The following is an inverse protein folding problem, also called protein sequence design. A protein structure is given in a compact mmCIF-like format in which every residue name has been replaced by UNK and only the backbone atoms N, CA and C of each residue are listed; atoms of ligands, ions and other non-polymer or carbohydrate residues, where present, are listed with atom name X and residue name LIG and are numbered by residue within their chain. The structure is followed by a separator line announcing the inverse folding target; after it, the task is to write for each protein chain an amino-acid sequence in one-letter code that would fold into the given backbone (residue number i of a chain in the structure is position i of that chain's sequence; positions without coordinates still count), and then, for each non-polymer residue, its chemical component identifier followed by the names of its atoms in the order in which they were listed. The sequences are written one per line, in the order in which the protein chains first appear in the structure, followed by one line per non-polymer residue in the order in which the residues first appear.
data_IF_659301148569
#
_entry.id   IF_659301148569
#
_cell.length_a   1.000
_cell.length_b   1.000
_cell.length_c   1.000
_cell.angle_alpha   90.00
_cell.angle_beta   90.00
_cell.angle_gamma   90.00
#
_symmetry.space_group_name_H-M   'P 1'
#
loop_
_entity.id
_entity.type
_entity.pdbx_description
1 polymer ?
#
# COMPACT_ATOMS: atom_id res chain seq x y z
N UNK A 1 -1.78 -19.34 -19.05
CA UNK A 1 -1.85 -19.10 -16.99
C UNK A 1 -0.70 -19.50 -16.62
N UNK A 2 -0.06 -19.28 -15.74
CA UNK A 2 1.50 -19.72 -15.28
C UNK A 2 1.58 -19.51 -14.08
N UNK A 3 2.01 -18.24 -13.37
CA UNK A 3 2.12 -18.16 -12.13
C UNK A 3 1.19 -16.90 -11.35
N UNK A 4 0.90 -17.11 -10.02
CA UNK A 4 0.07 -16.28 -9.42
C UNK A 4 0.96 -15.11 -9.00
N UNK A 5 0.95 -14.22 -9.31
CA UNK A 5 2.02 -13.28 -9.16
C UNK A 5 2.34 -12.47 -7.72
N UNK A 6 1.65 -12.61 -6.86
CA UNK A 6 1.40 -12.47 -5.07
C UNK A 6 2.36 -13.39 -5.01
N UNK A 7 2.35 -14.66 -5.13
CA UNK A 7 4.01 -15.40 -5.09
C UNK A 7 5.36 -15.42 -5.63
N UNK A 8 5.86 -13.99 -6.44
CA UNK A 8 6.64 -13.97 -6.93
C UNK A 8 7.70 -13.39 -6.02
N UNK A 9 9.11 -13.87 -5.82
CA UNK A 9 9.59 -13.45 -4.57
C UNK A 9 10.72 -11.83 -4.21
N UNK A 10 10.17 -11.75 -3.68
CA UNK A 10 10.59 -10.27 -2.95
C UNK A 10 11.31 -10.22 -2.06
N UNK A 11 12.72 -9.97 -2.14
CA UNK A 11 14.32 -9.53 -1.54
C UNK A 11 13.79 -8.74 -0.14
N UNK A 12 14.40 -9.58 0.68
CA UNK A 12 14.52 -9.27 1.72
C UNK A 12 16.00 -9.03 2.96
N UNK A 13 15.95 -8.66 3.78
CA UNK A 13 17.73 -8.74 4.30
C UNK A 13 17.98 -10.43 4.42
N UNK A 14 17.38 -10.91 5.26
CA UNK A 14 17.30 -12.21 5.50
C UNK A 14 17.39 -13.45 4.47
N UNK A 15 16.78 -12.85 3.38
CA UNK A 15 16.30 -14.00 2.42
C UNK A 15 15.51 -13.74 1.23
N UNK A 16 14.10 -14.13 0.92
CA UNK A 16 12.97 -13.75 0.04
C UNK A 16 11.65 -14.00 0.91
N UNK A 17 10.79 -13.36 0.57
CA UNK A 17 9.35 -13.43 0.92
C UNK A 17 8.04 -13.44 -0.64
N UNK A 18 7.44 -13.51 -0.51
CA UNK A 18 6.25 -13.42 -1.64
C UNK A 18 5.53 -12.01 -1.40
N UNK A 19 5.17 -11.67 -2.92
CA UNK A 19 4.82 -9.94 -2.58
C UNK A 19 3.83 -9.36 -1.79
N UNK A 20 2.84 -10.96 -1.88
CA UNK A 20 1.61 -10.90 -0.53
C UNK A 20 1.96 -10.22 1.00
N UNK A 21 2.84 -11.33 1.28
CA UNK A 21 3.78 -10.93 2.41
C UNK A 21 4.58 -9.47 2.40
N UNK A 22 4.98 -9.24 1.87
CA UNK A 22 6.12 -8.21 1.56
C UNK A 22 4.56 -6.34 1.49
N UNK A 23 3.50 -7.03 1.17
CA UNK A 23 2.37 -6.04 1.22
C UNK A 23 1.45 -5.79 2.66
N UNK A 24 1.39 -7.28 2.75
CA UNK A 24 0.89 -6.95 4.38
C UNK A 24 1.49 -6.61 5.24
N UNK A 25 3.23 -7.00 5.34
CA UNK A 25 3.51 -6.50 6.41
C UNK A 25 3.68 -4.55 6.39
N UNK A 26 3.82 -4.55 4.94
CA UNK A 26 3.76 -2.64 5.00
C UNK A 26 2.28 -2.29 5.15
N UNK A 27 1.11 -2.77 5.62
CA UNK A 27 -0.13 -2.74 5.93
C UNK A 27 0.23 -2.65 7.64
N UNK A 28 0.80 -4.07 8.38
CA UNK A 28 1.12 -3.59 9.59
C UNK A 28 2.00 -2.59 10.65
N UNK A 29 2.45 -2.25 10.18
CA UNK A 29 3.03 -0.74 10.17
C UNK A 29 2.04 0.14 10.15
N UNK A 30 1.22 0.39 9.89
CA UNK A 30 0.43 1.41 10.08
C UNK A 30 -1.26 0.92 9.81
N UNK A 31 -1.65 -0.32 10.67
CA UNK A 31 -2.60 -0.42 10.90
C UNK A 31 -3.29 -1.30 12.25
N UNK A 32 -3.90 -1.69 12.78
CA UNK A 32 -4.54 -2.18 13.97
C UNK A 32 -4.50 -3.94 13.75
N UNK A 33 -4.72 -4.26 12.33
CA UNK A 33 -5.20 -5.98 11.80
C UNK A 33 -4.72 -5.69 10.56
N UNK A 34 -4.16 -6.84 10.03
CA UNK A 34 -4.11 -6.95 8.61
C UNK A 34 -5.20 -8.26 7.73
N UNK A 35 -5.95 -8.15 6.82
CA UNK A 35 -6.37 -9.36 6.65
C UNK A 35 -6.55 -9.68 5.36
N UNK A 36 -6.22 -10.65 4.56
CA UNK A 36 -5.77 -11.25 3.08
C UNK A 36 -7.22 -11.58 2.00
N UNK A 37 -7.57 -10.93 1.75
CA UNK A 37 -8.96 -11.13 0.11
C UNK A 37 -7.73 -12.21 -0.30
N UNK A 38 -8.45 -13.15 -0.37
CA UNK A 38 -8.35 -14.15 -1.35
C UNK A 38 -9.32 -14.91 -2.50
N UNK A 39 -9.16 -14.84 -3.43
CA UNK A 39 -10.00 -14.94 -4.67
C UNK A 39 -10.50 -16.78 -4.42
N UNK A 40 -11.58 -17.15 -5.12
CA UNK A 40 -11.79 -18.47 -5.18
C UNK A 40 -11.07 -19.20 -5.98
N UNK A 41 -9.39 -19.17 -5.26
CA UNK A 41 -8.60 -20.51 -5.60
C UNK A 41 -7.87 -21.08 -4.59
N UNK A 42 -7.45 -22.19 -4.25
CA UNK A 42 -7.06 -22.83 -2.97
C UNK A 42 -5.89 -21.76 -2.36
N UNK A 43 -5.64 -22.13 -1.14
CA UNK A 43 -5.57 -20.92 -0.52
C UNK A 43 -3.52 -20.75 -1.09
N UNK A 44 -3.29 -19.94 -0.74
CA UNK A 44 -1.72 -19.46 -1.48
C UNK A 44 -0.88 -20.11 -0.48
N UNK A 45 -0.15 -20.73 -0.78
CA UNK A 45 1.04 -21.43 0.07
C UNK A 45 1.77 -20.42 0.78
N UNK A 46 2.12 -20.79 2.09
CA UNK A 46 2.34 -19.95 3.10
C UNK A 46 1.69 -18.93 3.58
N UNK A 47 0.40 -18.63 3.54
CA UNK A 47 -0.45 -18.06 4.10
C UNK A 47 -0.98 -18.44 5.35
N UNK A 48 -1.26 -19.86 5.41
CA UNK A 48 -1.64 -20.47 6.51
C UNK A 48 -0.48 -20.83 7.78
N UNK A 49 0.70 -20.59 7.36
CA UNK A 49 2.12 -20.15 8.12
C UNK A 49 2.24 -18.91 9.16
N UNK A 50 1.13 -18.05 8.90
CA UNK A 50 0.98 -16.59 9.26
C UNK A 50 -0.02 -16.37 10.13
N UNK A 51 -0.32 -15.62 10.54
CA UNK A 51 -1.19 -15.15 12.23
C UNK A 51 -2.21 -14.42 11.19
N UNK A 52 -2.22 -13.92 9.88
CA UNK A 52 -3.04 -13.01 9.30
C UNK A 52 -4.20 -14.37 8.52
N UNK A 53 -6.04 -13.40 9.30
CA UNK A 53 -7.30 -13.65 8.95
C UNK A 53 -7.26 -13.95 7.03
N UNK A 54 -7.62 -14.51 6.39
CA UNK A 54 -8.04 -14.66 5.02
C UNK A 54 -9.68 -14.81 5.16
N UNK A 55 -10.25 -14.31 3.83
CA UNK A 55 -11.07 -13.94 3.68
C UNK A 55 -11.43 -14.04 2.03
N UNK A 56 -12.96 -14.67 2.09
CA UNK A 56 -13.15 -14.75 0.28
C UNK A 56 -14.51 -13.27 -0.27
N UNK A 57 -14.03 -13.48 -1.03
CA UNK A 57 -14.81 -12.52 -1.88
C UNK A 57 -16.35 -13.26 -1.68
N UNK A 58 -17.45 -12.26 -1.34
CA UNK A 58 -19.10 -12.91 -1.52
C UNK A 58 -18.88 -13.64 -3.40
N UNK A 59 -18.52 -12.50 -4.20
CA UNK A 59 -19.43 -12.45 -5.31
C UNK A 59 -18.07 -13.23 -6.30
N UNK A 60 -18.55 -14.44 -6.84
CA UNK A 60 -17.52 -14.86 -8.04
C UNK A 60 -17.09 -14.26 -8.79
N UNK A 61 -15.89 -14.30 -9.24
CA UNK A 61 -15.33 -13.37 -10.50
C UNK A 61 -15.60 -12.11 -10.42
N UNK A 62 -15.89 -11.73 -9.56
CA UNK A 62 -16.26 -9.63 -9.49
C UNK A 62 -15.12 -8.56 -9.35
N UNK A 63 -14.18 -9.37 -9.49
CA UNK A 63 -12.50 -8.58 -9.59
C UNK A 63 -12.47 -8.01 -8.20
N UNK A 64 -11.56 -6.73 -8.19
CA UNK A 64 -10.97 -6.00 -6.87
C UNK A 64 -11.90 -5.22 -6.31
N UNK A 65 -13.03 -4.69 -6.57
CA UNK A 65 -14.29 -4.25 -6.10
C UNK A 65 -14.89 -4.89 -5.18
N UNK A 66 -15.27 -6.62 -4.99
CA UNK A 66 -15.41 -7.44 -4.63
C UNK A 66 -15.09 -7.50 -3.26
N UNK A 67 -13.66 -7.68 -3.48
CA UNK A 67 -12.61 -7.62 -2.35
C UNK A 67 -12.55 -6.55 -1.27
N UNK A 68 -12.56 -5.10 -2.38
CA UNK A 68 -12.89 -4.19 -1.38
C UNK A 68 -14.55 -4.69 -0.64
N UNK A 69 -15.35 -4.62 -1.02
CA UNK A 69 -17.09 -4.89 -0.61
C UNK A 69 -16.73 -5.39 0.56
N UNK A 70 -16.24 -6.93 0.53
CA UNK A 70 -16.09 -7.76 1.71
C UNK A 70 -15.23 -6.95 2.94
N UNK A 71 -14.26 -6.28 2.38
CA UNK A 71 -13.30 -5.53 3.75
C UNK A 71 -14.08 -4.69 3.99
N UNK A 72 -14.80 -3.85 3.78
CA UNK A 72 -15.38 -2.48 4.10
C UNK A 72 -16.49 -3.07 4.84
N UNK A 73 -17.44 -4.32 4.83
CA UNK A 73 -18.43 -5.60 5.46
C UNK A 73 -17.46 -5.68 6.91
N UNK A 74 -16.54 -6.24 6.73
CA UNK A 74 -15.72 -6.87 7.73
C UNK A 74 -15.51 -5.71 8.70
N UNK A 75 -14.41 -4.52 7.99
CA UNK A 75 -13.96 -3.74 8.55
C UNK A 75 -15.60 -3.04 9.88
N UNK A 76 -16.60 -2.87 9.10
CA UNK A 76 -17.81 -2.38 10.23
C UNK A 76 -18.46 -3.48 11.09
N UNK A 77 -18.24 -4.51 10.98
CA UNK A 77 -18.32 -5.80 12.10
C UNK A 77 -16.99 -5.84 12.86
N UNK A 78 -16.12 -5.28 12.73
CA UNK A 78 -15.16 -5.05 13.73
C UNK A 78 -15.14 -3.66 14.57
N UNK A 79 -16.14 -2.68 14.20
CA UNK A 79 -16.32 -1.40 14.40
C UNK A 79 -15.32 -0.57 14.54
N UNK A 80 -14.38 -0.88 13.05
CA UNK A 80 -13.51 0.01 12.37
C UNK A 80 -14.23 1.04 11.88
N UNK A 81 -13.23 2.13 11.64
CA UNK A 81 -14.02 3.27 10.94
C UNK A 81 -13.66 3.08 9.37
N UNK A 82 -12.72 2.21 8.70
CA UNK A 82 -12.32 2.13 7.41
C UNK A 82 -11.33 0.86 7.12
N UNK A 83 -11.11 0.53 6.04
CA UNK A 83 -10.20 0.05 5.43
C UNK A 83 -8.64 0.90 4.82
N UNK A 84 -7.67 0.19 5.11
CA UNK A 84 -6.35 0.17 3.74
C UNK A 84 -6.22 -0.84 3.14
N UNK A 85 -6.72 -0.51 1.62
CA UNK A 85 -6.23 -1.57 0.76
C UNK A 85 -5.08 -1.12 -0.14
N UNK A 86 -4.00 -2.51 -0.49
CA UNK A 86 -2.99 -2.68 -1.29
C UNK A 86 -3.07 -3.60 -1.80
N UNK A 87 -3.06 -3.50 -3.41
CA UNK A 87 -2.61 -4.90 -4.01
C UNK A 87 -1.27 -5.42 -3.84
N UNK A 88 -0.88 -6.67 -3.62
CA UNK A 88 0.12 -7.55 -3.87
C UNK A 88 1.19 -7.12 -4.77
N UNK A 89 0.59 -6.70 -6.00
CA UNK A 89 1.43 -6.17 -6.89
C UNK A 89 2.38 -4.71 -7.01
N UNK A 90 2.16 -4.58 -6.16
CA UNK A 90 2.58 -2.57 -5.72
C UNK A 90 3.66 -3.14 -4.58
N UNK A 91 4.88 -3.74 -4.99
CA UNK A 91 5.59 -3.94 -3.78
C UNK A 91 6.62 -2.88 -3.76
N UNK A 92 6.74 -1.70 -4.18
CA UNK A 92 7.88 -0.63 -4.13
C UNK A 92 6.90 0.24 -2.80
N UNK A 93 5.15 0.29 -2.66
CA UNK A 93 4.63 1.01 -1.57
C UNK A 93 5.28 0.79 -0.13
N UNK A 94 5.38 1.62 0.66
CA UNK A 94 5.92 2.03 2.14
C UNK A 94 4.57 2.53 2.74
N UNK A 95 5.29 2.07 4.19
CA UNK A 95 4.53 2.52 5.15
C UNK A 95 4.12 4.67 5.65
N UNK A 96 4.73 4.97 4.58
CA UNK A 96 4.70 6.63 4.45
C UNK A 96 3.80 6.57 3.09
N UNK A 97 3.37 6.45 2.28
CA UNK A 97 2.55 6.09 1.27
C UNK A 97 1.36 5.91 1.24
N UNK A 98 1.02 5.23 2.34
CA UNK A 98 -0.40 4.42 3.24
C UNK A 98 -0.71 5.38 4.26
N UNK A 99 0.49 6.05 4.99
CA UNK A 99 -0.05 7.30 5.87
C UNK A 99 -0.52 8.28 5.32
N UNK A 100 -0.26 8.82 4.78
CA UNK A 100 -0.09 9.76 3.28
C UNK A 100 -2.20 9.77 3.18
N UNK A 101 -2.55 8.28 3.05
CA UNK A 101 -3.92 8.15 2.56
C UNK A 101 -4.65 8.07 3.78
N UNK A 102 -4.11 7.05 4.79
CA UNK A 102 -5.21 7.31 6.23
C UNK A 102 -5.07 8.70 6.91
N UNK A 103 -4.29 9.98 6.43
CA UNK A 103 -4.72 11.01 6.96
C UNK A 103 -5.83 11.92 6.40
N UNK A 104 -6.02 11.77 5.14
CA UNK A 104 -7.13 12.23 4.52
C UNK A 104 -8.72 11.62 4.91
N UNK A 105 -8.49 10.00 5.18
CA UNK A 105 -9.71 9.60 6.07
C UNK A 105 -9.83 10.03 7.54
N UNK A 106 -8.97 10.59 7.89
CA UNK A 106 -8.77 11.09 9.16
C UNK A 106 -9.41 12.62 8.99
N UNK A 107 -8.71 13.31 8.04
CA UNK A 107 -9.66 14.36 7.45
C UNK A 107 -10.94 14.71 7.12
N UNK A 108 -11.22 13.65 7.20
CA UNK A 108 -12.81 13.29 6.86
C UNK A 108 -12.97 13.05 5.13
N UNK A 109 -12.03 12.44 4.62
CA UNK A 109 -12.63 12.10 3.37
C UNK A 109 -13.18 10.80 3.64
N UNK A 110 -14.22 10.38 2.28
CA UNK A 110 -14.94 9.05 2.63
C UNK A 110 -13.82 7.79 1.69
N UNK A 111 -12.75 8.46 0.66
CA UNK A 111 -12.16 7.35 0.16
C UNK A 111 -11.08 8.76 -0.12
N UNK A 112 -9.91 8.09 -0.24
CA UNK A 112 -8.37 8.78 -0.51
C UNK A 112 -7.80 7.74 -1.43
N UNK A 113 -7.45 7.90 -2.69
CA UNK A 113 -6.52 7.25 -3.29
C UNK A 113 -5.14 7.97 -4.27
N UNK A 114 -3.75 7.25 -4.50
CA UNK A 114 -3.23 7.97 -5.57
C UNK A 114 -3.45 8.24 -6.85
N UNK A 115 -2.61 9.05 -7.33
CA UNK A 115 -2.88 9.59 -8.67
C UNK A 115 -1.80 9.80 -9.36
N UNK A 116 -1.18 8.75 -10.46
CA UNK A 116 0.14 8.83 -10.95
C UNK A 116 -0.28 9.90 -12.33
N UNK A 117 0.68 10.67 -12.41
CA UNK A 117 1.44 11.43 -13.76
C UNK A 117 1.30 10.20 -15.14
N UNK A 118 0.38 10.88 -15.78
CA UNK A 118 0.79 9.86 -17.35
C UNK A 118 0.90 10.67 -18.69
N UNK A 119 1.67 10.60 -19.21
CA UNK A 119 2.62 11.01 -20.37
C UNK A 119 1.98 11.63 -21.53
N UNK A 120 1.69 12.75 -21.98
CA UNK A 120 0.50 13.18 -22.73
C UNK A 120 -1.13 12.89 -22.31
N UNK A 121 -1.46 12.73 -21.08
CA UNK A 121 -2.83 12.52 -20.76
C UNK A 121 -3.32 12.65 -19.65
N UNK A 122 -4.63 12.78 -19.03
CA UNK A 122 -5.08 12.80 -17.07
C UNK A 122 -4.21 12.14 -16.51
N UNK A 123 -3.67 12.25 -15.21
CA UNK A 123 -3.29 11.61 -13.94
C UNK A 123 -4.03 10.35 -14.29
N UNK A 124 -3.49 9.06 -13.95
CA UNK A 124 -3.83 7.94 -14.06
C UNK A 124 -4.48 7.54 -12.14
N UNK A 125 -5.56 7.56 -11.85
CA UNK A 125 -5.99 6.78 -10.44
C UNK A 125 -5.55 5.35 -10.13
N UNK A 126 -5.21 5.13 -9.01
CA UNK A 126 -4.44 4.07 -8.07
C UNK A 126 -5.45 3.68 -6.93
N UNK A 127 -6.37 3.25 -7.26
CA UNK A 127 -7.71 3.08 -6.09
C UNK A 127 -7.51 1.07 -5.68
N UNK A 128 -6.11 0.93 -5.56
CA UNK A 128 -5.71 -0.28 -5.88
C UNK A 128 -4.64 -0.44 -4.28
N UNK A 129 -4.38 1.19 -4.29
CA UNK A 129 -3.18 1.43 -2.74
C UNK A 129 -4.41 2.89 -2.53
N UNK A 130 -5.52 2.27 -1.76
CA UNK A 130 -6.13 3.62 -0.88
C UNK A 130 -7.05 3.22 -0.07
N UNK A 131 -7.02 4.59 0.74
CA UNK A 131 -8.19 4.39 2.26
C UNK A 131 -9.47 4.39 2.03
N UNK A 132 -9.82 3.37 2.55
CA UNK A 132 -12.00 3.69 1.94
C UNK A 132 -12.43 3.66 3.61
N UNK A 133 -13.34 4.54 4.11
CA UNK A 133 -14.33 5.07 4.90
C UNK A 133 -15.44 3.43 5.28
N UNK A 134 -15.99 3.23 5.89
CA UNK A 134 -16.94 2.21 5.89
C UNK A 134 -18.37 2.87 5.03
N UNK A 135 -17.95 3.98 5.45
CA UNK A 135 -19.27 4.69 4.54
C UNK A 135 -19.50 4.20 3.36
N UNK A 136 -18.41 3.79 2.60
CA UNK A 136 -18.15 3.50 1.27
C UNK A 136 -18.71 2.30 1.11
N UNK A 137 -19.68 1.08 2.16
CA UNK A 137 -19.45 -0.01 1.71
C UNK A 137 -20.95 0.06 1.29
N UNK A 138 -21.77 0.83 1.21
CA UNK A 138 -23.07 0.74 0.24
C UNK A 138 -22.96 1.24 -1.23
N UNK A 139 -22.23 2.27 -1.34
CA UNK A 139 -21.72 2.34 -3.07
C UNK A 139 -21.09 1.40 -3.31
N UNK A 140 -20.05 0.55 -2.45
CA UNK A 140 -19.53 -0.60 -2.98
C UNK A 140 -20.39 -1.69 -3.57
N UNK A 141 -21.03 -2.18 -2.85
CA UNK A 141 -22.11 -3.01 -2.80
C UNK A 141 -22.77 -2.65 -4.13
N UNK A 142 -23.40 -1.43 -4.00
CA UNK A 142 -24.76 -0.69 -5.68
C UNK A 142 -23.59 -0.77 -6.70
N UNK A 143 -22.78 -0.75 -6.55
CA UNK A 143 -21.58 -0.70 -7.90
C UNK A 143 -21.36 -2.15 -8.32
N UNK A 144 -21.28 -3.29 -7.45
CA UNK A 144 -21.46 -4.69 -7.97
C UNK A 144 -22.59 -5.34 -7.80
N UNK A 145 -23.91 -4.41 -7.57
CA UNK A 145 -25.02 -4.74 -8.33
C UNK A 145 -25.38 -4.75 -9.54
N UNK A 146 -24.90 -3.11 -10.07
CA UNK A 146 -24.66 -3.20 -11.36
C UNK A 146 -23.81 -3.90 -12.13
N UNK A 147 -23.48 -4.44 -11.84
CA UNK A 147 -22.39 -5.50 -12.74
C UNK A 147 -20.37 -4.87 -12.47
N UNK A 148 -20.62 -3.62 -12.13
CA UNK A 148 -19.08 -3.32 -12.04
C UNK A 148 -17.89 -4.36 -11.14
N UNK A 149 -17.17 -3.76 -11.57
CA UNK A 149 -15.56 -5.02 -11.06
C UNK A 149 -14.47 -3.93 -10.95
N UNK A 150 -14.39 -2.63 -11.39
CA UNK A 150 -13.31 -1.49 -11.04
C UNK A 150 -13.77 -0.68 -9.90
N UNK A 151 -12.90 -0.58 -8.51
CA UNK A 151 -12.95 0.14 -7.88
C UNK A 151 -13.14 1.44 -7.88
N UNK A 152 -12.46 2.27 -8.55
CA UNK A 152 -13.48 3.47 -9.40
C UNK A 152 -15.09 3.54 -9.30
N UNK A 153 -15.54 2.88 -9.51
CA UNK A 153 -17.05 3.02 -10.01
C UNK A 153 -17.70 3.28 -8.76
N UNK A 154 -16.98 2.67 -7.59
CA UNK A 154 -17.89 3.75 -6.34
C UNK A 154 -17.75 5.07 -6.22
N UNK A 155 -17.04 5.92 -7.36
CA UNK A 155 -17.16 7.35 -6.86
C UNK A 155 -18.38 8.19 -7.66
N UNK A 156 -19.25 6.88 -8.43
CA UNK A 156 -20.30 7.65 -9.11
C UNK A 156 -21.69 7.25 -8.71
N UNK A 157 -21.43 6.69 -7.18
CA UNK A 157 -22.54 6.05 -6.48
C UNK A 157 -22.79 6.75 -4.81
N UNK A 158 -23.58 7.41 -4.51
CA UNK A 158 -23.43 7.84 -2.98
C UNK A 158 -23.12 7.73 -2.07
N UNK A 159 -22.82 7.36 -0.64
CA UNK A 159 -22.63 6.88 0.31
C UNK A 159 -24.00 6.27 0.97
N UNK A 160 -23.69 6.15 1.84
CA UNK A 160 -24.83 5.91 2.84
C UNK A 160 -25.58 7.29 3.51
N UNK A 161 -26.48 7.33 3.51
CA UNK A 161 -27.26 8.29 3.63
C UNK A 161 -27.42 9.75 2.61
N UNK A 162 -27.23 8.97 1.22
CA UNK A 162 -27.68 9.53 -0.49
C UNK A 162 -27.03 10.97 -0.40
N UNK A 163 -25.38 11.10 0.60
CA UNK A 163 -24.93 12.08 -0.12
C UNK A 163 -23.66 11.74 -0.73
N UNK A 164 -23.25 12.42 -1.66
CA UNK A 164 -22.18 12.19 -2.73
C UNK A 164 -20.82 12.10 -2.23
N UNK A 165 -20.01 10.82 -2.41
CA UNK A 165 -19.36 10.45 -2.20
C UNK A 165 -17.83 11.39 -2.50
N UNK A 166 -16.80 11.56 -0.75
CA UNK A 166 -15.50 12.46 -0.65
C UNK A 166 -14.72 12.14 -1.15
N UNK A 167 -14.34 11.81 -2.41
CA UNK A 167 -13.01 11.27 -3.29
C UNK A 167 -12.26 12.37 -2.56
N UNK A 168 -10.82 11.92 -2.32
CA UNK A 168 -9.27 13.08 -2.38
C UNK A 168 -8.45 11.91 -3.25
N UNK A 169 -8.09 12.59 -4.13
CA UNK A 169 -6.96 11.98 -4.95
C UNK A 169 -5.64 12.89 -4.96
N UNK A 170 -4.67 11.35 -3.81
CA UNK A 170 -3.36 12.50 -3.90
C UNK A 170 -2.44 12.57 -4.79
N UNK A 171 -2.38 13.51 -5.51
CA UNK A 171 -1.06 13.56 -6.45
C UNK A 171 0.08 12.99 -5.91
N UNK A 172 0.40 11.99 -6.53
CA UNK A 172 2.11 11.30 -6.51
C UNK A 172 3.37 12.00 -7.17
N UNK A 173 3.98 12.37 -6.56
CA UNK A 173 5.35 13.17 -6.97
C UNK A 173 5.57 12.29 -8.49
N UNK A 174 6.19 13.20 -9.20
CA UNK A 174 7.11 12.30 -10.38
C UNK A 174 8.12 11.69 -10.19
N UNK A 175 9.06 11.90 -8.66
CA UNK A 175 10.01 11.21 -7.54
C UNK A 175 9.25 9.73 -7.15
N UNK A 176 7.98 10.36 -6.79
CA UNK A 176 7.33 8.71 -5.81
C UNK A 176 6.12 8.27 -6.61
N UNK A 177 6.20 8.34 -8.16
CA UNK A 177 4.96 7.78 -8.71
C UNK A 177 5.59 6.68 -9.23
N UNK A 178 6.67 6.14 -9.45
CA UNK A 178 7.14 4.89 -9.94
C UNK A 178 6.67 3.60 -8.34
N UNK A 179 6.57 4.33 -7.30
CA UNK A 179 6.15 3.58 -6.22
C UNK A 179 5.21 2.63 -6.52
N UNK A 180 3.72 3.44 -7.19
CA UNK A 180 2.67 3.65 -6.57
C UNK A 180 2.01 2.88 -8.14
N UNK A 181 2.52 1.76 -9.16
CA UNK A 181 2.79 1.11 -10.40
C UNK A 181 2.47 -0.14 -9.94
N UNK A 182 1.73 -1.01 -10.57
CA UNK A 182 1.93 -2.05 -10.78
C UNK A 182 2.87 -2.87 -11.40
N UNK A 183 3.03 -4.37 -10.82
CA UNK A 183 3.88 -5.09 -11.66
C UNK A 183 3.38 -5.71 -12.25
N UNK A 184 3.11 -5.73 -13.71
CA UNK A 184 2.10 -6.18 -14.69
C UNK A 184 3.32 -7.54 -15.54
N UNK A 185 4.75 -7.32 -15.76
CA UNK A 185 5.17 -7.93 -16.89
C UNK A 185 6.59 -8.26 -15.83
N UNK A 186 7.56 -9.00 -16.27
CA UNK A 186 8.47 -9.67 -15.74
C UNK A 186 9.44 -8.20 -15.58
N UNK A 187 9.23 -7.59 -16.81
CA UNK A 187 10.36 -6.10 -16.96
C UNK A 187 9.97 -5.09 -16.01
N UNK A 188 9.14 -4.75 -15.57
CA UNK A 188 8.07 -4.19 -13.96
C UNK A 188 8.76 -4.70 -13.06
N UNK A 189 8.98 -6.06 -13.34
CA UNK A 189 9.45 -6.95 -11.54
C UNK A 189 10.71 -6.46 -11.56
N UNK A 190 11.71 -6.45 -13.10
CA UNK A 190 13.26 -6.52 -12.47
C UNK A 190 13.53 -5.31 -12.51
N UNK A 191 12.58 -3.75 -12.48
CA UNK A 191 12.64 -2.75 -12.63
C UNK A 191 12.72 -2.48 -11.22
N UNK A 192 11.11 -3.28 -10.59
CA UNK A 192 11.55 -2.73 -9.09
C UNK A 192 12.38 -3.55 -8.27
N UNK A 193 13.02 -4.50 -8.55
CA UNK A 193 14.37 -5.26 -8.10
C UNK A 193 15.22 -4.54 -7.82
N UNK A 194 15.63 -3.85 -8.98
CA UNK A 194 16.32 -2.57 -8.94
C UNK A 194 16.21 -1.39 -8.14
N UNK A 195 15.13 -0.89 -8.09
CA UNK A 195 15.06 -0.08 -7.24
C UNK A 195 14.95 -0.16 -5.70
N UNK A 196 14.55 -1.37 -5.39
CA UNK A 196 14.26 -1.82 -4.10
C UNK A 196 15.85 -1.74 -3.65
N UNK A 197 16.87 -2.64 -4.72
CA UNK A 197 18.14 -2.75 -4.30
C UNK A 197 18.64 -1.45 -4.18
N UNK A 198 18.55 -0.34 -5.01
CA UNK A 198 19.29 0.68 -5.07
C UNK A 198 18.58 1.76 -3.04
N UNK A 199 17.46 1.87 -3.37
CA UNK A 199 16.96 2.57 -1.94
C UNK A 199 17.76 2.24 -1.12
N UNK A 200 17.79 0.38 -0.71
CA UNK A 200 18.60 0.03 0.32
C UNK A 200 19.70 0.19 0.54
N UNK A 201 20.64 0.66 -0.78
CA UNK A 201 21.95 1.16 -0.35
C UNK A 201 21.80 2.80 -0.15
N UNK A 202 21.03 3.40 -0.46
CA UNK A 202 20.73 4.36 0.20
C UNK A 202 20.94 4.50 2.09
N UNK A 203 19.91 3.83 2.51
CA UNK A 203 19.95 3.53 3.82
C UNK A 203 21.09 3.12 4.48
N UNK A 204 22.07 2.21 3.90
CA UNK A 204 23.28 1.62 4.44
C UNK A 204 24.31 2.80 4.60
N UNK A 205 23.86 4.01 3.89
CA UNK A 205 25.22 4.78 3.96
C UNK A 205 24.99 5.33 5.71
N UNK A 206 26.33 5.36 6.39
CA UNK A 206 26.22 6.02 7.77
C UNK A 206 26.52 7.11 7.55
N UNK A 207 25.52 7.80 8.07
CA UNK A 207 25.32 8.97 8.54
C UNK A 207 26.48 9.87 9.01
N UNK A 208 27.72 10.21 7.99
CA UNK A 208 28.57 10.95 8.32
C UNK A 208 28.43 12.07 9.82
N UNK A 209 29.15 10.92 10.82
CA UNK A 209 29.19 12.34 12.11
C UNK A 209 30.72 13.12 11.29
N UNK A 210 29.98 14.38 11.24
CA UNK A 210 31.18 15.65 11.40
C UNK A 210 31.47 15.82 12.29
N UNK A 211 33.05 15.00 12.50
CA UNK A 211 33.45 15.48 13.71
C UNK A 211 33.77 16.90 13.75
N UNK A 212 33.23 17.37 15.34
CA UNK A 212 33.54 18.19 15.78
C UNK A 212 34.64 18.61 16.12
N UNK A 213 35.66 19.27 15.27
CA UNK A 213 36.93 19.39 15.86
C UNK A 213 37.17 20.47 17.15
N UNK A 214 36.81 19.75 18.40
CA UNK A 214 36.96 20.65 19.08
C UNK A 214 38.38 20.91 20.10
N UNK A 215 38.92 22.26 19.46
CA UNK A 215 40.48 22.68 19.39
C UNK A 215 40.51 22.25 20.98
N UNK A 216 41.75 21.78 21.15
CA UNK A 216 42.59 21.17 22.62
C UNK A 216 43.21 21.95 22.30
N UNK A 217 43.76 23.19 23.17
CA UNK A 217 44.81 24.29 23.81
C UNK A 217 45.90 23.55 24.83
N UNK A 218 47.13 23.25 24.17
CA UNK A 218 48.59 22.92 24.58
C UNK A 218 48.53 23.39 26.23
N UNK A 219 48.78 22.38 27.40
CA UNK A 219 49.54 22.95 28.20
C UNK A 219 51.12 22.41 28.15
N UNK A 220 52.00 23.53 27.38
CA UNK A 220 53.15 23.20 27.71
C UNK A 220 53.64 23.87 29.17
N UNK A 221 54.28 22.38 30.04
CA UNK A 221 55.33 22.56 31.13
C UNK A 221 56.57 21.54 30.81
N UNK A 222 57.45 22.22 31.13
CA UNK A 222 58.47 21.44 31.32
C UNK A 222 60.02 22.60 31.55
N UNK A 223 60.36 23.62 31.66
CA UNK A 223 61.81 23.33 32.93
C UNK A 223 63.10 23.25 32.24
N UNK A 224 63.88 23.60 32.13
CA UNK A 224 65.25 24.03 32.97
C UNK A 224 65.61 25.25 33.33
N UNK A 225 66.49 25.32 34.25
CA UNK A 225 67.70 26.47 34.40
C UNK A 225 67.91 27.77 35.20
#
# INVERSE_FOLDING_TARGET
MGEDKALLPWPTRDGEQPLFVRAARVLEEVSAFVEISVGNGDPRPGIEQRDWTTFRDEFDHAGPLAGLSAALDRARSHDLDGVLALACDMPLVDAEDLRTLLTELQNGADAAIWTVPRQGGSPQDQPLVGAYSVVCAAAARDALASGARRMVAIEALPVAGGRPLRLVRVPASENSSHRLVNVNTPSDYDSALVEASSARALDRTPARVQGVDAGGTSPETGHHS
#
